data_IF_938275014113
#
_entry.id   IF_938275014113
#
_cell.length_a   1.000
_cell.length_b   1.000
_cell.length_c   1.000
_cell.angle_alpha   90.00
_cell.angle_beta   90.00
_cell.angle_gamma   90.00
#
_symmetry.space_group_name_H-M   'P 1'
#
loop_
_entity.id
_entity.type
_entity.pdbx_description
1 polymer ?
#
# COMPACT_ATOMS: atom_id res chain seq x y z
N UNK A 1 0.99 -8.72 28.42
CA UNK A 1 1.73 -8.81 27.03
C UNK A 1 1.56 -10.12 26.09
N UNK A 2 1.28 -10.88 27.32
CA UNK A 2 0.40 -12.59 25.64
C UNK A 2 -0.93 -11.96 24.97
N UNK A 3 -1.45 -10.91 25.57
CA UNK A 3 -3.25 -10.66 25.43
C UNK A 3 -2.42 -9.76 23.77
N UNK A 4 -1.89 -8.78 24.12
CA UNK A 4 -1.48 -7.91 23.62
C UNK A 4 -0.56 -8.22 22.13
N UNK A 5 -0.03 -9.16 22.39
CA UNK A 5 0.71 -9.79 21.72
C UNK A 5 0.11 -10.28 20.47
N UNK A 6 -0.76 -10.94 20.83
CA UNK A 6 -1.82 -11.70 20.40
C UNK A 6 -2.99 -10.75 19.28
N UNK A 7 -3.63 -10.30 20.04
CA UNK A 7 -4.13 -8.80 19.78
C UNK A 7 -3.56 -8.28 18.73
N UNK A 8 -2.26 -7.72 18.86
CA UNK A 8 -1.55 -6.98 17.88
C UNK A 8 -1.37 -7.88 16.30
N UNK A 9 -0.97 -9.44 16.84
CA UNK A 9 -0.73 -10.10 15.53
C UNK A 9 -1.62 -10.71 14.85
N UNK A 10 -2.97 -10.77 15.25
CA UNK A 10 -4.49 -10.68 14.84
C UNK A 10 -5.02 -9.20 14.10
N UNK A 11 -4.61 -7.75 14.37
CA UNK A 11 -4.74 -7.16 13.43
C UNK A 11 -3.56 -6.72 12.27
N UNK A 12 -2.18 -7.65 13.09
CA UNK A 12 -1.73 -7.38 11.88
C UNK A 12 -1.47 -8.38 10.50
N UNK A 13 -2.13 -9.60 10.60
CA UNK A 13 -2.85 -10.00 9.66
C UNK A 13 -4.09 -9.74 8.61
N UNK A 14 -4.81 -9.33 9.59
CA UNK A 14 -5.81 -8.62 8.35
C UNK A 14 -5.16 -7.59 7.70
N UNK A 15 -4.25 -6.45 8.54
CA UNK A 15 -3.53 -5.82 7.47
C UNK A 15 -3.01 -6.33 6.36
N UNK A 16 -2.06 -7.38 6.31
CA UNK A 16 -1.19 -8.25 5.69
C UNK A 16 -2.37 -8.89 4.23
N UNK A 17 -3.19 -9.21 4.55
CA UNK A 17 -4.38 -9.68 3.74
C UNK A 17 -4.98 -8.33 2.77
N UNK A 18 -4.95 -7.56 3.08
CA UNK A 18 -5.27 -6.22 2.37
C UNK A 18 -4.36 -5.58 1.62
N UNK A 19 -3.05 -5.35 2.03
CA UNK A 19 -2.23 -5.02 1.00
C UNK A 19 -1.34 -6.25 0.17
N UNK A 20 -1.70 -7.42 0.31
CA UNK A 20 -1.84 -8.69 -0.85
C UNK A 20 -2.62 -8.17 -1.49
N UNK A 21 -4.25 -8.01 -1.35
CA UNK A 21 -4.92 -7.87 -2.34
C UNK A 21 -4.84 -6.58 -3.43
N UNK A 22 -4.69 -5.89 -3.09
CA UNK A 22 -3.69 -4.41 -3.45
C UNK A 22 -2.68 -4.69 -4.78
N UNK A 23 -2.00 -5.62 -4.33
CA UNK A 23 -0.25 -5.98 -5.07
C UNK A 23 0.08 -4.40 -4.06
N UNK A 24 0.36 -3.95 -2.73
CA UNK A 24 0.89 -3.15 -2.47
C UNK A 24 1.90 -3.20 -1.20
N UNK A 25 2.73 -2.87 -0.94
CA UNK A 25 4.29 -3.37 0.33
C UNK A 25 4.25 -1.86 0.89
N UNK A 26 4.82 -2.08 1.96
CA UNK A 26 5.44 -1.11 2.87
C UNK A 26 6.94 -1.09 2.33
N UNK A 27 7.60 -0.18 1.84
CA UNK A 27 9.33 0.20 2.04
C UNK A 27 9.99 -0.89 3.03
N UNK A 28 10.85 -1.29 3.77
CA UNK A 28 11.04 -1.31 4.98
C UNK A 28 12.42 -0.88 5.05
N UNK A 29 13.13 -0.32 4.08
CA UNK A 29 14.04 0.55 3.67
C UNK A 29 13.90 2.11 3.86
N UNK A 30 12.89 2.38 3.29
CA UNK A 30 12.87 3.52 2.54
C UNK A 30 11.48 3.97 3.09
N UNK A 31 11.00 5.22 3.54
CA UNK A 31 9.81 6.38 3.64
C UNK A 31 8.98 5.66 2.33
N UNK A 32 8.05 4.90 2.80
CA UNK A 32 7.68 4.63 0.56
C UNK A 32 6.75 3.39 1.07
N UNK A 33 5.88 3.51 -0.23
CA UNK A 33 5.23 1.81 -0.46
C UNK A 33 5.61 1.92 -2.01
N UNK A 34 5.51 0.38 -2.40
CA UNK A 34 5.93 -0.39 -3.41
C UNK A 34 4.70 -1.02 -4.13
N UNK A 35 4.37 -0.68 -4.99
CA UNK A 35 3.52 -1.45 -5.89
C UNK A 35 3.93 -2.16 -7.09
N UNK A 36 3.00 -3.34 -6.77
CA UNK A 36 3.73 -4.32 -8.00
C UNK A 36 2.50 -4.24 -8.77
N UNK A 37 2.57 -3.11 -10.09
CA UNK A 37 1.76 -2.98 -11.08
C UNK A 37 1.88 -4.42 -12.53
N UNK A 38 0.72 -5.05 -12.55
CA UNK A 38 0.90 -5.88 -13.53
C UNK A 38 0.00 -5.99 -14.29
N UNK A 39 -0.89 -4.51 -14.38
CA UNK A 39 -2.02 -4.22 -15.11
C UNK A 39 -1.43 -3.01 -15.75
N UNK A 40 -1.71 -2.85 -17.09
CA UNK A 40 -2.14 -1.39 -17.14
C UNK A 40 -2.28 -0.10 -16.65
N UNK A 41 -1.43 1.07 -16.01
CA UNK A 41 -1.89 1.60 -15.54
C UNK A 41 -1.40 3.14 -15.85
N UNK A 42 -1.91 4.31 -15.27
CA UNK A 42 -1.82 5.54 -15.14
C UNK A 42 -0.61 6.24 -14.15
N UNK A 43 0.05 6.84 -14.65
CA UNK A 43 0.86 7.73 -13.69
C UNK A 43 1.17 8.59 -13.44
N UNK A 44 0.43 9.76 -12.24
CA UNK A 44 0.71 11.04 -12.69
C UNK A 44 2.31 11.54 -12.29
N UNK A 45 2.29 12.32 -13.31
CA UNK A 45 4.10 12.85 -13.44
C UNK A 45 4.55 14.74 -12.71
N UNK A 46 2.85 15.11 -12.18
CA UNK A 46 2.97 16.30 -11.72
C UNK A 46 4.03 15.98 -10.49
N UNK A 47 4.53 17.49 -10.44
CA UNK A 47 5.50 17.48 -9.34
C UNK A 47 4.58 18.15 -7.56
N UNK A 48 3.33 18.71 -7.56
CA UNK A 48 2.75 19.01 -6.70
C UNK A 48 2.07 17.69 -6.18
N UNK A 49 2.90 18.24 -4.87
CA UNK A 49 2.37 17.16 -3.90
C UNK A 49 1.08 17.49 -3.20
N UNK A 50 0.43 18.62 -2.98
CA UNK A 50 -0.74 18.69 -2.38
C UNK A 50 -1.91 19.25 -3.53
N UNK A 51 -1.51 18.26 -4.84
CA UNK A 51 -2.64 18.03 -5.62
C UNK A 51 -3.61 16.96 -4.97
N UNK A 52 -4.69 17.08 -5.16
CA UNK A 52 -6.21 15.77 -4.87
C UNK A 52 -6.22 14.80 -6.11
N UNK A 53 -5.60 15.17 -7.06
CA UNK A 53 -5.28 14.08 -7.94
C UNK A 53 -5.17 12.72 -8.01
N UNK A 54 -5.42 11.68 -8.32
CA UNK A 54 -4.84 10.47 -8.39
C UNK A 54 -3.62 10.58 -8.54
N UNK A 55 -2.40 9.28 -8.33
CA UNK A 55 -0.93 9.24 -8.97
C UNK A 55 -1.22 8.36 -9.51
N UNK A 56 -1.33 7.04 -9.16
CA UNK A 56 -1.69 5.86 -9.33
C UNK A 56 -2.81 5.29 -10.18
N UNK A 57 -3.37 4.85 -11.13
CA UNK A 57 -4.89 4.56 -11.80
C UNK A 57 -4.64 3.30 -12.76
N UNK A 58 -5.43 1.90 -12.12
CA UNK A 58 -5.35 1.10 -13.06
C UNK A 58 -6.44 1.11 -14.07
N UNK A 59 -5.87 0.67 -15.16
CA UNK A 59 -6.84 0.32 -16.35
C UNK A 59 -7.64 -0.94 -16.01
N UNK A 60 -8.79 -1.09 -16.90
CA UNK A 60 -9.84 -1.92 -16.98
C UNK A 60 -9.39 -2.66 -18.25
#
# INVERSE_FOLDING_TARGET
VEQLTKDWSDSWHDKRALLERYSVDINQNRAGVLIHSLLPHLIALEPDVLSTGVTIYHLR
#
